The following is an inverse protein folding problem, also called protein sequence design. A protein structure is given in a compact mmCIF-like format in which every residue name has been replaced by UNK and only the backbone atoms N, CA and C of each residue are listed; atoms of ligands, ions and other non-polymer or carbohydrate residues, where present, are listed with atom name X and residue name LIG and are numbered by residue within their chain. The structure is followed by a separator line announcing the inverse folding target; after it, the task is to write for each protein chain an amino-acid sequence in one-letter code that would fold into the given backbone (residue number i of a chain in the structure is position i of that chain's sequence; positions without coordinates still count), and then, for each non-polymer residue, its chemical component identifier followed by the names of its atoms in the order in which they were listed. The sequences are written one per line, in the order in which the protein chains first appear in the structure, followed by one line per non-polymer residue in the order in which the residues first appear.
data_IF_719219369924
#
_entry.id   IF_719219369924
#
_cell.length_a   1.000
_cell.length_b   1.000
_cell.length_c   1.000
_cell.angle_alpha   90.00
_cell.angle_beta   90.00
_cell.angle_gamma   90.00
#
_symmetry.space_group_name_H-M   'P 1'
#
loop_
_entity.id
_entity.type
_entity.pdbx_description
1 polymer ?
#
# COMPACT_ATOMS: atom_id res chain seq x y z
N UNK A 1 17.92 -62.60 -24.57
CA UNK A 1 16.97 -61.55 -23.75
C UNK A 1 17.73 -60.36 -23.65
N UNK A 2 18.00 -59.46 -24.03
CA UNK A 2 18.88 -57.84 -23.73
C UNK A 2 18.15 -57.24 -22.81
N UNK A 3 17.94 -56.89 -21.96
CA UNK A 3 17.33 -55.89 -20.81
C UNK A 3 18.02 -54.43 -20.64
N UNK A 4 17.39 -53.40 -21.91
CA UNK A 4 17.83 -52.60 -21.94
C UNK A 4 17.29 -51.29 -20.38
N UNK A 5 18.44 -51.17 -19.81
CA UNK A 5 18.25 -50.32 -18.73
C UNK A 5 17.62 -48.57 -19.58
N UNK A 6 16.86 -48.21 -19.49
CA UNK A 6 16.37 -46.48 -19.42
C UNK A 6 16.70 -45.89 -18.25
N UNK A 7 18.08 -45.52 -18.48
CA UNK A 7 18.68 -44.14 -17.86
C UNK A 7 18.15 -42.98 -17.79
N UNK A 8 16.73 -42.58 -16.74
CA UNK A 8 15.34 -41.44 -16.71
C UNK A 8 16.69 -40.61 -16.04
N UNK A 9 17.65 -39.55 -17.01
CA UNK A 9 17.83 -37.99 -16.84
C UNK A 9 16.77 -37.08 -15.76
N UNK A 10 16.59 -37.23 -14.84
CA UNK A 10 15.91 -36.16 -14.26
C UNK A 10 17.26 -35.05 -14.41
N UNK A 11 16.93 -33.70 -15.31
CA UNK A 11 17.20 -32.53 -15.16
C UNK A 11 16.92 -31.54 -14.35
N UNK A 12 17.13 -31.51 -13.18
CA UNK A 12 17.04 -30.40 -12.39
C UNK A 12 17.87 -29.16 -12.88
N UNK A 13 16.52 -28.60 -13.63
CA UNK A 13 17.10 -26.84 -13.41
C UNK A 13 17.14 -26.14 -12.39
N UNK A 14 17.85 -25.42 -12.26
CA UNK A 14 17.87 -24.75 -10.96
C UNK A 14 16.75 -23.39 -11.15
N UNK A 15 15.78 -23.59 -10.15
CA UNK A 15 14.76 -22.34 -10.23
C UNK A 15 15.75 -21.31 -9.50
N UNK A 16 16.18 -20.69 -10.51
CA UNK A 16 16.66 -19.14 -10.02
C UNK A 16 15.71 -18.54 -9.12
N UNK A 17 15.85 -18.55 -7.94
CA UNK A 17 15.29 -17.82 -7.29
C UNK A 17 15.56 -16.40 -7.08
N UNK A 18 14.44 -15.53 -7.99
CA UNK A 18 14.79 -14.21 -7.72
C UNK A 18 14.82 -13.85 -6.70
N UNK A 19 16.13 -13.15 -5.94
CA UNK A 19 16.26 -12.84 -4.77
C UNK A 19 15.25 -11.15 -4.72
N UNK A 20 14.35 -11.61 -3.87
CA UNK A 20 13.27 -10.30 -3.45
C UNK A 20 13.84 -9.44 -2.73
N UNK A 21 13.82 -8.18 -3.15
CA UNK A 21 14.45 -6.79 -2.80
C UNK A 21 14.06 -6.83 -1.71
N UNK A 22 14.51 -7.12 -0.42
CA UNK A 22 14.45 -6.09 0.84
C UNK A 22 15.22 -5.17 1.40
N UNK A 23 14.19 -4.38 1.71
CA UNK A 23 14.90 -2.87 2.06
C UNK A 23 15.96 -3.33 2.83
N UNK A 24 16.96 -2.29 3.25
CA UNK A 24 18.10 -2.37 4.18
C UNK A 24 18.43 -3.76 4.70
N UNK A 25 17.85 -5.23 3.88
CA UNK A 25 18.38 -6.28 4.34
C UNK A 25 17.98 -6.48 5.75
N UNK A 26 17.55 -8.15 6.04
CA UNK A 26 17.44 -7.91 7.47
C UNK A 26 18.46 -7.54 8.59
N UNK A 27 19.58 -7.54 7.97
CA UNK A 27 20.74 -7.12 8.70
C UNK A 27 21.07 -5.55 9.31
N UNK A 28 20.59 -4.70 8.36
CA UNK A 28 20.20 -3.27 8.44
C UNK A 28 19.14 -3.17 9.08
N UNK A 29 17.77 -3.50 9.14
CA UNK A 29 16.88 -3.26 9.78
C UNK A 29 17.42 -3.72 11.12
N UNK A 30 17.87 -4.85 11.67
CA UNK A 30 18.30 -5.26 12.96
C UNK A 30 19.44 -3.98 13.64
N UNK A 31 19.93 -3.77 13.24
CA UNK A 31 21.36 -2.74 13.29
C UNK A 31 20.54 -1.47 13.93
N UNK A 32 19.42 -0.88 12.96
CA UNK A 32 18.70 0.48 12.99
C UNK A 32 17.64 0.56 14.46
N UNK A 33 17.01 -1.01 14.50
CA UNK A 33 16.35 -1.24 15.50
C UNK A 33 16.98 -0.91 17.08
N UNK A 34 17.82 -2.14 16.82
CA UNK A 34 18.91 -1.98 18.14
C UNK A 34 19.45 -0.84 18.99
N UNK A 35 20.19 -0.26 17.76
CA UNK A 35 20.92 0.92 17.90
C UNK A 35 20.00 2.36 18.55
N UNK A 36 18.72 2.63 17.57
CA UNK A 36 17.64 3.23 18.15
C UNK A 36 17.11 3.09 19.50
N UNK A 37 17.07 1.57 19.96
CA UNK A 37 16.37 1.66 21.28
C UNK A 37 17.57 1.91 22.72
N UNK A 38 18.68 1.07 22.05
CA UNK A 38 20.08 0.83 23.04
C UNK A 38 20.66 2.63 23.52
N UNK A 39 20.16 3.62 22.87
CA UNK A 39 19.98 4.55 22.33
C UNK A 39 18.79 5.73 23.37
N UNK A 40 18.20 5.28 23.79
CA UNK A 40 16.72 5.25 23.97
C UNK A 40 17.26 6.13 25.59
N UNK A 41 16.87 7.53 25.83
CA UNK A 41 17.23 8.11 27.01
C UNK A 41 16.26 7.47 28.49
N UNK A 42 16.74 8.20 29.97
CA UNK A 42 16.13 7.52 31.04
C UNK A 42 14.55 7.93 31.32
N UNK A 43 14.35 9.07 30.12
CA UNK A 43 12.93 10.03 30.15
C UNK A 43 11.93 8.77 29.60
N UNK A 44 12.29 7.86 28.71
CA UNK A 44 11.26 6.65 28.28
C UNK A 44 11.24 5.39 29.21
N UNK A 45 9.87 4.63 29.03
CA UNK A 45 9.70 3.58 30.59
C UNK A 45 10.67 2.64 30.09
N UNK A 46 11.25 2.34 31.82
CA UNK A 46 12.27 1.14 31.92
C UNK A 46 12.20 -0.59 31.05
N UNK A 47 11.15 -0.22 30.97
CA UNK A 47 11.13 -1.30 30.18
C UNK A 47 11.29 -1.85 28.99
N UNK A 48 11.06 -0.79 28.37
CA UNK A 48 11.52 -0.62 26.92
C UNK A 48 13.27 -0.15 26.58
N UNK A 49 14.00 0.02 27.69
CA UNK A 49 15.48 -0.21 27.74
C UNK A 49 15.84 -1.47 28.70
N UNK A 50 15.08 -2.33 29.06
CA UNK A 50 15.26 -4.01 29.44
C UNK A 50 15.88 -4.61 28.36
N UNK A 51 16.83 -5.76 28.47
CA UNK A 51 17.70 -6.69 27.83
C UNK A 51 16.86 -7.27 26.00
N UNK A 52 15.57 -7.61 27.29
CA UNK A 52 14.28 -8.23 27.10
C UNK A 52 13.88 -7.55 25.75
N UNK A 53 13.07 -6.50 25.86
CA UNK A 53 12.70 -5.60 24.83
C UNK A 53 13.80 -5.08 23.96
N UNK A 54 15.10 -4.78 24.08
CA UNK A 54 15.84 -4.35 23.32
C UNK A 54 16.01 -5.67 22.28
N UNK A 55 16.22 -6.78 22.67
CA UNK A 55 16.07 -7.80 21.84
C UNK A 55 15.05 -8.18 20.89
N UNK A 56 13.71 -7.91 21.49
CA UNK A 56 12.35 -8.37 20.91
C UNK A 56 12.75 -7.32 19.84
N UNK A 57 12.61 -6.22 20.23
CA UNK A 57 12.79 -4.82 19.23
C UNK A 57 13.76 -4.71 17.83
N UNK A 58 14.79 -5.64 18.14
CA UNK A 58 15.74 -5.65 17.58
C UNK A 58 15.46 -6.79 16.55
N UNK A 59 14.61 -7.83 17.11
CA UNK A 59 14.80 -9.45 16.18
C UNK A 59 12.87 -8.65 15.43
N UNK A 60 12.28 -7.96 15.87
CA UNK A 60 11.03 -6.94 14.72
C UNK A 60 11.33 -5.96 13.63
N UNK A 61 12.86 -5.79 13.87
CA UNK A 61 12.71 -4.48 12.66
C UNK A 61 12.68 -5.01 11.29
N UNK A 62 13.09 -6.62 10.36
CA UNK A 62 12.75 -7.23 9.46
C UNK A 62 11.82 -7.61 9.37
N UNK A 63 10.12 -7.10 10.38
CA UNK A 63 9.23 -7.86 10.13
C UNK A 63 8.23 -7.81 9.17
N UNK A 64 8.22 -6.70 8.97
CA UNK A 64 7.45 -6.14 7.56
C UNK A 64 8.05 -6.84 6.19
N UNK A 65 9.36 -6.89 6.30
CA UNK A 65 9.81 -7.49 5.16
C UNK A 65 9.44 -9.49 5.06
N UNK A 66 9.41 -9.78 6.08
CA UNK A 66 8.92 -11.54 6.64
C UNK A 66 7.59 -11.42 6.06
N UNK A 67 6.28 -10.17 5.70
CA UNK A 67 4.88 -10.67 5.30
C UNK A 67 4.95 -10.39 3.81
N UNK A 68 6.06 -9.93 2.84
CA UNK A 68 6.07 -10.29 1.74
C UNK A 68 6.30 -11.36 0.86
N UNK A 69 5.69 -12.40 0.93
CA UNK A 69 5.69 -14.00 1.27
C UNK A 69 4.91 -14.33 -0.03
N UNK A 70 5.25 -14.96 -0.86
CA UNK A 70 4.39 -15.34 -2.39
C UNK A 70 3.29 -16.44 -1.49
N UNK A 71 3.58 -16.73 -0.11
CA UNK A 71 2.51 -17.63 0.23
C UNK A 71 1.47 -16.75 0.85
N UNK A 72 1.43 -15.43 1.26
CA UNK A 72 0.82 -15.04 1.27
C UNK A 72 0.53 -13.64 0.70
N UNK A 73 -0.08 -13.49 -0.75
CA UNK A 73 0.10 -12.99 -1.96
C UNK A 73 -1.17 -11.54 -1.90
N UNK A 74 -1.80 -11.50 -1.14
CA UNK A 74 -2.88 -10.22 -0.54
C UNK A 74 -2.23 -9.94 0.47
N UNK A 75 -1.55 -10.20 1.36
CA UNK A 75 -0.57 -9.31 2.25
C UNK A 75 0.62 -8.60 2.04
N UNK A 76 1.00 -9.57 0.69
CA UNK A 76 2.00 -8.91 0.29
C UNK A 76 1.95 -7.96 -0.87
N UNK A 77 1.48 -8.11 -1.69
CA UNK A 77 0.25 -6.75 -2.48
C UNK A 77 -0.21 -5.80 -1.61
N UNK A 78 -0.53 -5.63 -0.44
CA UNK A 78 -1.06 -4.60 0.47
C UNK A 78 -0.09 -4.04 1.08
N UNK A 79 0.89 -4.82 1.40
CA UNK A 79 2.18 -4.73 2.28
C UNK A 79 3.15 -3.62 1.54
N UNK A 80 3.46 -4.21 -0.16
CA UNK A 80 4.46 -3.82 -0.73
C UNK A 80 4.70 -1.69 -1.16
N UNK A 81 3.43 -1.68 -1.22
CA UNK A 81 3.69 -0.34 -1.47
C UNK A 81 4.47 0.97 -0.18
N UNK A 82 3.65 -0.12 1.08
CA UNK A 82 4.06 0.46 2.85
C UNK A 82 5.75 0.78 2.63
N UNK A 83 6.59 -0.09 1.65
CA UNK A 83 8.07 0.21 2.10
C UNK A 83 8.95 1.36 0.71
N UNK A 84 7.80 1.89 0.32
CA UNK A 84 8.56 2.84 -0.61
C UNK A 84 7.55 4.64 -0.81
N UNK A 85 8.28 5.57 -1.60
CA UNK A 85 7.65 6.77 -1.96
C UNK A 85 8.70 7.06 -3.16
N UNK A 86 7.74 7.07 -4.06
CA UNK A 86 8.50 8.16 -4.87
C UNK A 86 7.96 9.45 -5.57
N UNK A 87 9.27 10.03 -4.47
CA UNK A 87 8.83 11.65 -4.44
C UNK A 87 8.59 12.34 -5.40
N UNK A 88 9.26 12.26 -6.48
CA UNK A 88 9.32 12.45 -7.71
C UNK A 88 7.91 12.77 -8.65
N UNK A 89 7.15 11.61 -8.23
CA UNK A 89 5.49 12.04 -8.86
C UNK A 89 4.90 11.97 -7.68
N UNK A 90 5.01 12.22 -6.03
CA UNK A 90 4.09 12.40 -5.23
C UNK A 90 4.23 13.66 -5.00
N UNK A 91 5.55 14.73 -4.93
CA UNK A 91 5.52 15.97 -4.90
C UNK A 91 4.64 16.99 -5.81
N UNK A 92 4.30 16.00 -7.21
CA UNK A 92 3.06 16.42 -8.24
C UNK A 92 2.15 17.11 -7.67
N UNK A 93 1.74 16.43 -6.27
CA UNK A 93 0.46 17.20 -5.91
C UNK A 93 0.45 18.36 -5.22
N UNK A 94 1.88 18.43 -4.69
CA UNK A 94 2.10 19.79 -4.05
C UNK A 94 2.41 19.13 -2.85
N UNK A 95 1.41 20.08 -1.79
CA UNK A 95 1.32 19.76 -0.24
C UNK A 95 0.40 18.50 -0.03
N UNK A 96 1.35 17.26 0.12
CA UNK A 96 1.17 15.32 0.67
C UNK A 96 -0.04 15.88 1.74
N UNK A 97 -1.47 15.38 0.91
CA UNK A 97 -2.55 15.02 2.50
C UNK A 97 -2.24 14.31 3.85
N UNK A 98 -2.36 14.58 5.16
CA UNK A 98 -1.76 13.76 5.63
C UNK A 98 -2.45 12.55 6.13
N UNK A 99 -3.79 12.25 5.48
CA UNK A 99 -4.55 11.38 5.36
C UNK A 99 -4.57 10.49 4.64
N UNK A 100 -4.07 9.06 4.51
CA UNK A 100 -4.25 8.46 3.55
C UNK A 100 -4.90 8.17 2.63
N UNK A 101 -6.37 7.98 2.64
CA UNK A 101 -7.24 8.33 1.54
C UNK A 101 -7.50 9.27 1.30
N UNK A 102 -7.23 10.56 1.70
CA UNK A 102 -6.81 12.28 0.84
C UNK A 102 -6.04 11.94 0.14
N UNK A 103 -5.20 11.26 0.41
CA UNK A 103 -3.53 11.21 -0.73
C UNK A 103 -4.57 10.18 -1.76
N UNK A 104 -4.97 9.37 -1.90
CA UNK A 104 -5.26 8.22 -2.77
C UNK A 104 -6.25 8.68 -3.67
N UNK A 105 -7.27 10.07 -3.23
CA UNK A 105 -7.99 10.67 -3.91
C UNK A 105 -7.46 11.55 -4.60
N UNK A 106 -6.03 12.61 -4.16
CA UNK A 106 -5.22 13.43 -4.80
C UNK A 106 -4.48 12.83 -5.97
N UNK A 107 -4.14 11.49 -5.86
CA UNK A 107 -3.03 10.79 -6.81
C UNK A 107 -4.23 10.54 -7.86
N UNK A 108 -5.66 9.73 -7.83
CA UNK A 108 -6.54 9.41 -9.15
C UNK A 108 -7.32 10.93 -9.11
N UNK A 109 -7.07 11.51 -8.70
CA UNK A 109 -7.83 13.47 -8.72
C UNK A 109 -6.78 14.02 -10.35
N UNK A 110 -5.20 13.44 -9.93
CA UNK A 110 -4.35 14.15 -10.23
C UNK A 110 -4.40 13.60 -12.28
N UNK A 111 -4.24 12.02 -11.79
CA UNK A 111 -3.93 11.03 -13.23
C UNK A 111 -5.37 11.71 -14.06
N UNK A 112 -6.29 11.72 -13.67
CA UNK A 112 -7.73 12.46 -14.13
C UNK A 112 -7.47 13.79 -15.18
N UNK A 113 -7.04 14.57 -14.74
CA UNK A 113 -6.26 15.89 -15.01
C UNK A 113 -5.14 15.90 -16.00
N UNK A 114 -4.17 14.44 -15.78
CA UNK A 114 -3.05 13.80 -16.42
C UNK A 114 -3.00 13.00 -17.23
N UNK A 115 -3.97 12.60 -18.16
CA UNK A 115 -3.91 11.33 -18.45
C UNK A 115 -2.46 10.73 -19.02
N UNK A 116 -1.73 11.48 -19.52
CA UNK A 116 -0.04 10.97 -19.58
C UNK A 116 0.60 10.27 -19.21
N UNK A 117 0.35 10.48 -17.13
CA UNK A 117 0.67 10.54 -16.03
C UNK A 117 -0.19 9.48 -15.54
N UNK A 118 -1.35 9.30 -15.89
CA UNK A 118 -2.14 8.18 -15.17
C UNK A 118 -1.91 6.69 -14.88
N UNK A 119 -0.79 6.33 -15.79
CA UNK A 119 -1.05 5.18 -14.93
C UNK A 119 0.62 5.45 -13.94
N UNK A 120 1.53 6.44 -13.79
CA UNK A 120 2.62 5.98 -13.10
C UNK A 120 1.53 7.04 -11.51
N UNK A 121 0.43 7.59 -11.64
CA UNK A 121 0.26 8.07 -10.67
C UNK A 121 -1.08 7.22 -9.81
N UNK A 122 -1.03 5.83 -9.72
CA UNK A 122 -1.81 4.75 -9.21
C UNK A 122 -0.55 4.84 -7.58
N UNK A 123 -1.80 4.53 -6.91
CA UNK A 123 -1.26 5.07 -5.33
C UNK A 123 -0.20 3.54 -4.96
N UNK A 124 -0.10 2.18 -4.87
CA UNK A 124 0.33 1.41 -5.28
C UNK A 124 1.54 1.17 -6.13
N UNK A 125 1.81 2.24 -6.93
CA UNK A 125 2.97 2.81 -7.77
C UNK A 125 3.65 3.77 -6.79
N UNK A 126 3.13 5.11 -6.21
CA UNK A 126 3.79 5.51 -5.90
C UNK A 126 3.95 5.58 -4.58
N UNK A 127 3.60 4.51 -3.91
CA UNK A 127 3.82 4.39 -2.60
C UNK A 127 3.26 5.02 -1.26
N UNK A 128 3.25 4.12 0.05
CA UNK A 128 2.53 4.98 1.34
C UNK A 128 3.37 4.97 2.52
N UNK A 129 4.58 4.88 2.70
CA UNK A 129 5.71 4.54 3.20
C UNK A 129 5.45 6.09 4.27
N UNK A 130 4.93 7.04 4.13
CA UNK A 130 4.96 8.01 5.00
C UNK A 130 4.08 7.68 5.89
N UNK A 131 2.68 7.42 5.12
CA UNK A 131 1.44 7.20 6.05
C UNK A 131 1.38 5.89 6.70
N UNK A 132 1.96 4.43 5.96
CA UNK A 132 2.18 3.87 6.90
C UNK A 132 3.01 3.91 8.77
N UNK A 133 3.91 5.11 8.32
CA UNK A 133 5.06 4.94 9.54
C UNK A 133 4.18 6.49 10.37
N UNK A 134 3.19 6.96 9.80
CA UNK A 134 2.47 7.96 10.58
C UNK A 134 1.35 6.99 11.73
N UNK A 135 0.72 6.08 11.05
CA UNK A 135 -0.27 5.55 11.43
C UNK A 135 0.49 4.33 12.05
N UNK A 136 1.34 3.67 12.18
CA UNK A 136 2.32 2.94 13.12
C UNK A 136 2.75 4.05 14.27
N UNK A 137 3.14 4.74 14.24
CA UNK A 137 4.12 5.95 15.05
C UNK A 137 2.49 6.22 16.41
N UNK A 138 1.29 6.73 15.45
CA UNK A 138 -0.04 6.76 15.96
C UNK A 138 -0.08 5.95 17.19
N UNK A 139 -0.17 4.78 16.64
CA UNK A 139 -0.73 3.33 17.69
C UNK A 139 0.51 3.38 18.82
N UNK A 140 1.85 2.99 17.99
CA UNK A 140 2.67 3.15 19.70
C UNK A 140 2.46 4.30 20.40
N UNK A 141 1.86 5.95 20.20
CA UNK A 141 2.04 6.87 20.83
C UNK A 141 0.23 6.67 21.60
N UNK A 142 -0.30 5.96 21.33
CA UNK A 142 -1.81 5.50 21.80
C UNK A 142 -1.47 4.53 22.95
N UNK A 143 -0.92 3.32 22.69
CA UNK A 143 -0.45 2.29 23.57
C UNK A 143 0.16 3.14 24.53
N UNK A 144 1.64 4.14 24.22
CA UNK A 144 2.01 4.55 25.55
C UNK A 144 1.54 5.02 26.44
N UNK A 145 -0.05 5.83 25.79
CA UNK A 145 -1.08 7.00 26.42
C UNK A 145 -1.66 5.30 27.29
N UNK A 146 -2.61 4.53 26.93
CA UNK A 146 -2.41 3.21 27.69
C UNK A 146 -2.15 2.87 29.06
N UNK A 147 -0.78 2.66 28.80
CA UNK A 147 0.68 2.37 29.79
C UNK A 147 0.57 3.40 30.60
N UNK A 148 0.38 4.62 30.43
CA UNK A 148 0.49 5.63 31.35
C UNK A 148 -0.43 5.49 32.25
N UNK A 149 -2.02 5.07 31.77
CA UNK A 149 -3.30 5.33 32.75
C UNK A 149 -3.14 4.14 33.32
N UNK A 150 -2.82 3.07 32.80
CA UNK A 150 -2.55 1.25 33.85
C UNK A 150 -1.67 1.58 34.59
N UNK A 151 -0.83 2.76 34.51
CA UNK A 151 0.44 2.30 35.72
C UNK A 151 0.23 3.45 36.50
N UNK A 152 -0.80 4.23 36.05
CA UNK A 152 -1.16 5.47 37.25
C UNK A 152 -2.15 4.75 38.08
N UNK A 153 -2.98 3.75 37.45
CA UNK A 153 -4.31 2.81 38.17
C UNK A 153 -4.03 1.85 39.32
N UNK A 154 -2.54 1.76 38.96
CA UNK A 154 -2.12 0.26 39.31
C UNK A 154 -2.46 -1.48 38.92
N UNK A 155 -2.78 -1.04 37.69
CA UNK A 155 -3.22 -1.94 36.92
C UNK A 155 -1.74 -2.98 35.81
N UNK A 156 -2.00 -4.15 35.59
CA UNK A 156 -1.19 -4.81 35.01
C UNK A 156 -0.92 -4.25 33.57
N UNK A 157 0.36 -3.72 33.16
CA UNK A 157 0.91 -3.30 32.09
C UNK A 157 1.56 -4.07 30.87
N UNK A 158 1.76 -5.60 31.52
CA UNK A 158 2.26 -6.29 30.67
C UNK A 158 1.90 -7.00 28.92
N UNK A 159 0.37 -6.60 29.11
CA UNK A 159 -0.03 -6.70 27.75
C UNK A 159 -0.17 -5.68 26.87
N UNK A 160 0.02 -4.07 27.31
CA UNK A 160 0.58 -2.93 26.58
C UNK A 160 1.65 -2.89 26.44
N UNK A 161 2.71 -3.24 27.74
CA UNK A 161 4.28 -3.07 27.19
C UNK A 161 4.66 -3.97 26.27
N UNK A 162 3.62 -5.24 25.87
CA UNK A 162 3.75 -6.42 24.44
C UNK A 162 3.46 -5.15 23.44
N UNK A 163 2.51 -4.92 23.23
CA UNK A 163 2.02 -3.67 22.07
C UNK A 163 2.61 -2.87 21.82
N UNK A 164 3.35 -1.88 22.89
CA UNK A 164 4.35 -0.73 22.94
C UNK A 164 5.61 -1.27 22.07
N UNK A 165 6.00 -2.81 22.32
CA UNK A 165 7.48 -3.26 21.82
C UNK A 165 7.27 -3.56 20.45
N UNK A 166 6.36 -4.21 20.17
CA UNK A 166 5.67 -4.72 18.94
C UNK A 166 5.71 -3.47 17.80
N UNK A 167 4.91 -2.35 18.79
CA UNK A 167 4.90 -1.27 17.69
C UNK A 167 6.23 -0.83 17.45
N UNK A 168 6.73 -0.92 17.86
CA UNK A 168 8.32 0.37 18.40
C UNK A 168 9.37 -0.59 17.27
N UNK A 169 9.39 -1.83 17.16
CA UNK A 169 10.02 -2.91 16.46
C UNK A 169 9.62 -2.16 14.86
N UNK A 170 8.16 -2.66 14.85
CA UNK A 170 7.72 -1.95 13.43
C UNK A 170 8.18 -0.86 12.82
N UNK A 171 7.29 -0.06 13.62
CA UNK A 171 7.74 1.36 13.03
C UNK A 171 9.40 1.47 12.40
N UNK A 172 10.36 1.10 13.53
CA UNK A 172 11.58 0.98 13.32
C UNK A 172 11.82 0.41 11.61
N UNK A 173 11.10 -0.20 11.11
CA UNK A 173 10.94 -1.26 9.60
C UNK A 173 11.17 0.22 8.65
N UNK A 174 10.15 0.96 8.75
CA UNK A 174 9.46 2.21 7.33
C UNK A 174 10.37 3.08 7.88
N UNK A 175 10.94 3.33 9.19
CA UNK A 175 11.80 4.31 9.88
C UNK A 175 13.30 4.08 8.58
N UNK A 176 13.40 2.63 8.63
CA UNK A 176 14.85 2.29 8.02
C UNK A 176 14.29 2.29 6.52
N UNK A 177 13.33 2.19 5.69
CA UNK A 177 13.57 2.31 4.96
C UNK A 177 13.50 3.28 4.19
N UNK A 178 12.92 4.61 5.29
CA UNK A 178 13.42 5.68 5.10
C UNK A 178 14.44 6.75 5.01
N UNK A 179 15.48 5.78 5.09
CA UNK A 179 17.00 6.35 5.79
C UNK A 179 17.78 5.71 4.59
N UNK A 180 17.15 4.61 3.72
CA UNK A 180 17.64 4.32 1.97
C UNK A 180 17.22 5.18 1.16
N UNK A 181 18.13 5.37 0.11
CA UNK A 181 17.56 6.83 -1.07
C UNK A 181 16.54 5.83 -1.97
N UNK A 182 17.05 5.06 -2.30
CA UNK A 182 16.28 4.45 -3.09
C UNK A 182 15.04 3.88 -2.66
N UNK A 183 14.85 3.56 -1.50
CA UNK A 183 13.11 3.65 -0.95
C UNK A 183 12.44 5.46 -1.53
N UNK A 184 12.74 6.10 -1.70
CA UNK A 184 12.45 7.65 -1.75
C UNK A 184 12.16 8.16 -3.22
N UNK A 185 12.49 6.93 -4.67
CA UNK A 185 12.70 7.36 -5.60
C UNK A 185 12.20 6.74 -6.94
N UNK A 186 11.77 7.04 -7.78
CA UNK A 186 11.86 6.47 -9.43
C UNK A 186 12.90 5.70 -9.59
N UNK A 187 13.27 6.01 -9.48
CA UNK A 187 15.22 5.96 -9.78
C UNK A 187 15.63 4.60 -8.55
N UNK A 188 14.80 3.37 -7.88
CA UNK A 188 14.76 2.83 -6.89
C UNK A 188 15.90 1.80 -7.34
N UNK A 189 15.96 0.64 -8.57
CA UNK A 189 16.67 -0.20 -9.17
C UNK A 189 17.19 -0.13 -10.61
N UNK A 190 17.93 0.92 -11.27
CA UNK A 190 18.27 1.11 -12.51
C UNK A 190 17.65 2.41 -12.76
N UNK A 191 18.18 3.01 -13.94
CA UNK A 191 18.32 5.15 -13.89
C UNK A 191 16.97 4.94 -14.62
N UNK A 192 15.85 5.82 -14.70
CA UNK A 192 14.97 5.76 -15.52
C UNK A 192 14.96 7.19 -16.59
N UNK A 193 14.82 7.23 -17.78
CA UNK A 193 14.66 8.60 -18.56
C UNK A 193 16.45 9.20 -18.84
N UNK A 194 15.96 10.36 -19.05
CA UNK A 194 17.59 10.98 -19.24
C UNK A 194 18.63 10.66 -18.21
N UNK A 195 19.80 10.16 -19.15
CA UNK A 195 20.45 9.57 -18.17
C UNK A 195 22.06 10.73 -17.86
N UNK A 196 22.38 11.79 -18.61
CA UNK A 196 23.56 12.16 -18.54
C UNK A 196 24.89 11.78 -17.75
N UNK A 197 24.87 11.66 -16.97
CA UNK A 197 25.81 11.03 -15.69
C UNK A 197 25.95 9.38 -16.13
N UNK A 198 25.43 8.83 -16.82
CA UNK A 198 25.64 7.64 -17.80
C UNK A 198 25.18 6.52 -16.28
N UNK A 199 24.82 6.77 -15.50
CA UNK A 199 24.57 5.80 -14.29
C UNK A 199 23.69 4.47 -14.67
N UNK A 200 23.84 3.19 -13.54
CA UNK A 200 23.44 2.23 -14.18
C UNK A 200 22.17 2.08 -14.34
N UNK A 201 21.74 0.75 -15.91
CA UNK A 201 20.13 0.83 -15.86
C UNK A 201 20.04 -0.71 -15.77
N UNK A 202 20.94 -1.19 -14.92
CA UNK A 202 20.06 -2.80 -14.84
C UNK A 202 19.52 -2.66 -13.23
N UNK A 203 19.14 -3.77 -12.78
CA UNK A 203 18.11 -3.73 -12.05
C UNK A 203 19.15 -4.47 -10.63
N UNK A 204 20.31 -4.55 -10.27
CA UNK A 204 20.90 -4.34 -9.41
C UNK A 204 21.41 -4.06 -8.25
N UNK A 205 21.52 -2.52 -8.49
CA UNK A 205 22.01 -1.60 -7.39
C UNK A 205 21.19 -1.90 -6.58
N UNK A 206 20.18 -1.96 -6.12
CA UNK A 206 19.32 -1.74 -5.15
C UNK A 206 19.50 -3.15 -4.09
N UNK A 207 19.39 -3.97 -4.74
CA UNK A 207 19.82 -5.23 -3.88
C UNK A 207 21.01 -5.33 -3.68
N UNK A 208 22.30 -4.64 -4.17
CA UNK A 208 23.92 -5.16 -3.80
C UNK A 208 24.11 -3.79 -3.24
N UNK A 209 23.20 -2.61 -3.67
CA UNK A 209 23.19 -1.36 -1.86
C UNK A 209 23.29 -2.07 -0.63
N UNK A 210 21.89 -2.57 -0.50
CA UNK A 210 20.97 -2.33 0.88
C UNK A 210 21.34 -3.42 1.50
N UNK A 211 21.60 -4.98 0.51
CA UNK A 211 21.43 -6.25 1.13
C UNK A 211 23.21 -6.55 1.26
N UNK A 212 23.50 -7.00 -0.32
CA UNK A 212 24.86 -7.37 -0.31
C UNK A 212 25.72 -6.78 0.16
N UNK A 213 25.94 -5.07 -0.10
CA UNK A 213 27.22 -4.45 0.67
C UNK A 213 26.91 -4.26 2.10
N UNK A 214 25.77 -4.23 2.65
CA UNK A 214 25.36 -3.89 4.20
C UNK A 214 25.72 -5.08 4.71
N UNK A 215 25.67 -6.70 4.32
CA UNK A 215 25.74 -7.91 4.49
C UNK A 215 27.81 -8.37 4.75
N UNK A 216 28.33 -7.60 3.90
CA UNK A 216 29.40 -8.12 3.44
C UNK A 216 30.53 -6.91 3.98
N UNK A 217 29.90 -5.79 4.36
CA UNK A 217 30.97 -4.71 4.76
C UNK A 217 30.31 -3.93 5.89
N UNK A 218 29.09 -3.55 6.16
CA UNK A 218 28.99 -2.76 7.35
C UNK A 218 28.69 -3.47 8.29
N UNK A 219 29.24 -3.32 10.04
CA UNK A 219 29.28 -3.28 11.06
C UNK A 219 28.18 -2.31 12.24
N UNK A 220 27.87 -3.08 13.05
CA UNK A 220 27.11 -1.74 14.33
C UNK A 220 28.36 -0.90 14.76
N UNK A 221 29.37 -1.05 14.79
CA UNK A 221 30.78 -0.62 14.98
C UNK A 221 30.90 0.70 14.48
N UNK A 222 30.45 0.66 12.94
CA UNK A 222 30.67 1.76 12.25
C UNK A 222 29.55 3.10 12.26
N UNK A 223 28.13 2.65 12.58
CA UNK A 223 26.97 2.75 12.85
C UNK A 223 27.16 3.56 13.56
N UNK A 224 27.13 3.45 14.84
CA UNK A 224 26.71 3.66 16.26
C UNK A 224 27.28 4.98 16.66
N UNK A 225 28.80 5.20 16.30
CA UNK A 225 29.80 6.54 16.31
C UNK A 225 29.04 7.69 15.60
N UNK A 226 28.11 7.58 14.39
CA UNK A 226 27.54 8.57 13.36
C UNK A 226 26.00 8.74 13.77
N UNK A 227 25.03 8.21 14.81
CA UNK A 227 24.32 8.39 15.43
C UNK A 227 24.44 10.17 15.93
N UNK A 228 23.26 10.89 15.54
CA UNK A 228 23.03 12.05 16.12
C UNK A 228 22.54 12.19 17.26
N UNK A 229 22.90 13.56 18.52
CA UNK A 229 22.36 13.54 19.72
C UNK A 229 20.60 13.49 19.28
N UNK A 230 20.26 13.06 19.79
CA UNK A 230 18.71 13.28 20.25
C UNK A 230 17.99 14.88 20.18
N UNK A 231 16.92 14.90 19.12
CA UNK A 231 16.46 15.39 18.53
C UNK A 231 14.96 15.54 19.09
N UNK A 232 14.43 16.79 19.40
CA UNK A 232 12.98 16.70 19.56
C UNK A 232 12.16 16.69 18.24
N UNK A 233 11.06 16.16 18.16
CA UNK A 233 10.13 16.03 17.04
C UNK A 233 8.94 17.22 16.64
N UNK A 234 9.20 18.18 16.50
CA UNK A 234 7.91 19.05 16.48
C UNK A 234 6.78 18.66 16.26
N UNK A 235 6.07 18.39 14.89
CA UNK A 235 5.20 17.90 13.78
C UNK A 235 5.70 16.68 13.39
N UNK A 236 5.20 15.29 13.86
CA UNK A 236 5.62 14.20 12.79
C UNK A 236 6.20 14.10 11.66
N UNK A 237 4.54 14.28 11.20
CA UNK A 237 4.71 14.05 10.03
C UNK A 237 5.27 15.06 8.91
N UNK A 238 5.30 16.59 9.48
CA UNK A 238 6.11 17.36 8.68
C UNK A 238 7.73 17.07 8.68
N UNK A 239 8.47 16.60 10.06
CA UNK A 239 9.53 15.98 10.48
C UNK A 239 9.92 14.75 10.08
N UNK A 240 9.07 13.86 9.77
CA UNK A 240 9.17 12.83 8.99
C UNK A 240 9.70 13.13 6.83
N UNK A 241 8.60 13.67 6.84
CA UNK A 241 8.69 14.31 5.37
C UNK A 241 10.08 14.93 4.88
N UNK A 242 10.25 16.11 5.87
CA UNK A 242 11.45 16.56 5.25
C UNK A 242 12.98 15.60 5.42
N UNK A 243 12.49 14.63 6.46
CA UNK A 243 13.89 13.32 6.39
C UNK A 243 13.69 12.48 5.75
N UNK A 244 12.37 12.17 4.75
CA UNK A 244 12.58 11.52 3.35
C UNK A 244 13.06 12.61 2.22
N UNK A 245 12.87 13.44 2.32
CA UNK A 245 13.31 14.42 0.92
C UNK A 245 14.93 14.82 1.37
N UNK A 246 15.52 14.96 2.33
CA UNK A 246 16.57 14.77 2.78
C UNK A 246 17.16 13.58 2.44
N UNK A 247 16.58 12.13 2.81
CA UNK A 247 17.02 11.22 1.96
C UNK A 247 17.32 11.17 0.71
N UNK A 248 16.09 11.24 -0.34
CA UNK A 248 15.83 11.64 -1.68
C UNK A 248 17.09 12.16 -2.02
N UNK A 249 17.52 13.40 -1.62
CA UNK A 249 18.75 13.95 -2.26
C UNK A 249 19.99 13.14 -2.72
N UNK A 250 20.20 12.00 -1.56
CA UNK A 250 21.37 10.90 -1.74
C UNK A 250 21.33 10.29 -3.11
N UNK A 251 20.26 9.93 -3.95
CA UNK A 251 20.57 9.19 -4.77
C UNK A 251 21.02 9.42 -5.96
N UNK A 252 21.62 10.53 -6.21
CA UNK A 252 22.75 10.46 -7.12
C UNK A 252 24.05 10.49 -6.44
N UNK A 253 24.24 10.55 -4.93
CA UNK A 253 25.68 10.26 -4.22
C UNK A 253 25.45 8.47 -4.82
N UNK A 254 24.36 7.33 -4.52
CA UNK A 254 24.49 6.03 -4.51
C UNK A 254 24.45 5.69 -5.68
N UNK A 255 24.36 6.01 -6.57
CA UNK A 255 24.82 5.78 -8.69
C UNK A 255 25.66 6.13 -8.11
N UNK A 256 26.46 7.30 -8.01
CA UNK A 256 27.72 7.75 -8.59
C UNK A 256 28.77 6.49 -8.00
N UNK A 257 28.34 5.94 -6.56
CA UNK A 257 29.49 5.62 -5.34
C UNK A 257 28.81 3.55 -6.24
N UNK A 258 27.93 3.34 -6.71
CA UNK A 258 27.78 2.45 -7.65
C UNK A 258 28.75 2.33 -8.97
N UNK A 259 28.77 3.38 -9.76
CA UNK A 259 29.34 3.48 -10.73
C UNK A 259 31.17 3.49 -10.45
N UNK A 260 31.06 3.95 -9.21
CA UNK A 260 32.31 4.02 -8.99
C UNK A 260 33.08 2.77 -8.22
N UNK A 261 32.15 1.79 -8.82
CA UNK A 261 32.96 0.28 -8.17
C UNK A 261 32.56 -0.17 -6.37
N UNK A 262 31.62 1.26 -5.77
CA UNK A 262 31.67 1.54 -4.41
C UNK A 262 31.43 0.07 -3.58
N UNK A 263 30.19 -0.80 -3.76
CA UNK A 263 29.46 -1.61 -3.24
C UNK A 263 29.94 -2.83 -3.68
N UNK A 264 31.37 -2.93 -4.14
CA UNK A 264 32.14 -3.95 -4.85
C UNK A 264 33.09 -4.86 -3.46
N UNK A 265 32.07 -5.91 -3.23
CA UNK A 265 33.25 -6.74 -1.83
C UNK A 265 33.04 -6.01 -0.93
N UNK A 266 34.15 -5.28 -0.27
CA UNK A 266 34.31 -4.73 1.14
C UNK A 266 34.23 -2.97 0.99
N UNK A 267 33.74 -3.14 -0.17
CA UNK A 267 33.51 -1.30 -0.33
C UNK A 267 34.97 -0.18 -0.31
N UNK A 268 35.13 0.60 -0.79
CA UNK A 268 35.52 1.98 -0.06
C UNK A 268 35.38 2.75 1.32
N UNK A 269 36.47 3.20 1.77
CA UNK A 269 35.89 4.03 2.88
C UNK A 269 34.66 5.42 2.58
N UNK A 270 34.64 5.71 1.75
CA UNK A 270 33.45 6.96 1.27
C UNK A 270 32.66 5.91 1.02
N UNK A 271 31.91 4.48 0.39
CA UNK A 271 30.87 3.95 0.17
C UNK A 271 30.32 3.52 1.91
N UNK A 272 31.35 2.96 2.70
CA UNK A 272 30.94 2.13 3.50
C UNK A 272 30.74 3.51 4.67
N UNK A 273 31.08 4.34 4.63
CA UNK A 273 30.66 5.66 5.42
C UNK A 273 29.66 5.89 5.10
N UNK A 274 29.30 6.71 3.89
CA UNK A 274 27.64 6.66 3.43
C UNK A 274 26.79 5.51 4.17
N UNK A 275 27.18 4.59 3.91
CA UNK A 275 26.09 3.44 4.14
C UNK A 275 26.03 3.27 5.57
N UNK A 276 26.81 3.72 6.46
CA UNK A 276 26.53 4.05 7.75
C UNK A 276 26.25 5.02 8.47
N UNK A 277 26.47 6.06 7.99
CA UNK A 277 25.82 7.65 7.86
C UNK A 277 24.03 7.10 7.64
N UNK A 278 23.47 6.64 6.20
CA UNK A 278 21.87 6.01 6.23
C UNK A 278 21.98 5.42 7.14
N UNK A 279 22.39 4.49 7.59
CA UNK A 279 21.75 3.38 8.51
C UNK A 279 21.91 4.32 9.84
N UNK A 280 22.94 4.73 10.33
CA UNK A 280 22.40 5.82 11.96
C UNK A 280 21.39 6.83 11.67
N UNK A 281 21.40 7.40 10.51
CA UNK A 281 20.05 8.07 10.19
C UNK A 281 19.02 7.39 10.53
N UNK A 282 18.95 6.12 10.04
CA UNK A 282 17.26 5.63 10.62
C UNK A 282 17.49 5.49 11.83
N UNK A 283 18.65 4.85 12.63
CA UNK A 283 18.32 4.41 13.69
C UNK A 283 17.80 6.02 14.78
N UNK A 284 18.67 6.57 14.61
CA UNK A 284 18.51 8.17 14.80
C UNK A 284 17.05 8.79 15.08
N UNK A 285 16.55 8.55 13.82
CA UNK A 285 15.11 9.19 13.50
C UNK A 285 14.24 7.76 14.34
N UNK A 286 14.15 6.60 14.17
CA UNK A 286 13.50 5.64 14.93
C UNK A 286 13.85 6.37 16.98
N UNK A 287 14.67 6.20 17.02
CA UNK A 287 14.69 6.78 18.76
C UNK A 287 14.10 8.00 18.93
N UNK A 288 14.18 9.01 17.83
CA UNK A 288 13.40 10.78 18.09
C UNK A 288 11.95 10.29 18.02
N UNK A 289 11.83 10.00 17.02
CA UNK A 289 10.01 8.83 16.84
C UNK A 289 9.44 8.32 18.23
N UNK A 290 10.44 7.71 18.83
CA UNK A 290 9.88 7.18 20.10
C UNK A 290 9.53 7.59 20.95
N UNK A 291 11.17 8.35 21.59
CA UNK A 291 10.65 9.27 22.32
C UNK A 291 9.71 10.69 22.30
N UNK A 292 9.53 10.82 20.99
CA UNK A 292 8.18 11.81 20.54
C UNK A 292 7.16 11.18 21.24
N UNK A 293 6.52 9.62 20.20
CA UNK A 293 5.42 9.13 21.05
C UNK A 293 5.62 9.22 22.41
N UNK A 294 6.00 8.68 23.46
CA UNK A 294 5.98 9.27 25.09
C UNK A 294 5.56 10.17 25.02
N UNK A 295 6.32 11.23 24.79
CA UNK A 295 6.46 12.70 25.49
C UNK A 295 4.63 12.91 24.85
N UNK A 296 4.46 12.84 23.86
CA UNK A 296 2.73 13.11 23.00
C UNK A 296 1.72 12.42 23.29
N UNK A 297 2.27 10.99 24.28
CA UNK A 297 1.31 10.12 24.97
C UNK A 297 0.48 10.79 26.46
N UNK A 298 1.03 12.01 26.66
CA UNK A 298 1.01 12.44 27.95
C UNK A 298 0.04 13.72 27.68
N UNK A 299 -0.35 14.18 26.17
CA UNK A 299 -0.98 15.16 26.03
C UNK A 299 -2.57 14.92 26.29
N UNK A 300 -3.23 15.80 26.75
CA UNK A 300 -4.90 15.68 26.57
C UNK A 300 -5.28 14.88 25.31
N UNK A 301 -6.53 14.44 25.45
CA UNK A 301 -6.71 13.61 24.18
C UNK A 301 -8.41 14.83 23.84
N UNK A 302 -8.35 15.32 22.49
CA UNK A 302 -9.57 16.02 22.18
C UNK A 302 -10.64 15.15 22.46
N UNK A 303 -11.73 15.66 23.45
CA UNK A 303 -13.00 15.75 23.11
C UNK A 303 -13.59 15.42 21.86
N UNK A 304 -14.40 13.91 21.72
CA UNK A 304 -14.50 13.99 20.46
C UNK A 304 -15.57 14.30 19.94
N UNK A 305 -15.91 15.41 19.68
CA UNK A 305 -16.81 16.40 19.06
C UNK A 305 -17.60 15.18 18.02
N UNK A 306 -18.66 14.83 17.98
CA UNK A 306 -19.85 14.39 16.72
C UNK A 306 -20.15 16.09 16.40
N UNK A 307 -19.52 16.53 15.36
CA UNK A 307 -19.86 17.77 14.45
C UNK A 307 -21.26 16.95 14.39
N UNK A 308 -22.46 17.30 14.40
CA UNK A 308 -23.94 16.95 14.04
C UNK A 308 -23.59 17.24 12.74
N UNK A 309 -23.66 16.37 11.56
CA UNK A 309 -23.99 17.10 10.08
C UNK A 309 -25.58 17.70 10.63
N UNK A 310 -25.41 18.60 10.38
CA UNK A 310 -26.77 19.54 10.22
C UNK A 310 -26.81 19.19 8.83
N UNK A 311 -28.00 18.75 8.56
CA UNK A 311 -28.66 18.64 7.23
C UNK A 311 -28.59 19.58 6.36
N UNK A 312 -27.87 19.77 5.36
CA UNK A 312 -27.76 20.26 4.40
C UNK A 312 -29.33 21.23 4.64
N UNK A 313 -29.74 22.87 4.48
CA UNK A 313 -31.18 23.12 4.78
C UNK A 313 -31.65 22.79 2.90
N UNK A 314 -32.31 21.28 3.80
CA UNK A 314 -33.21 21.50 1.82
C UNK A 314 -34.02 22.15 2.13
N UNK A 315 -34.32 23.64 1.77
CA UNK A 315 -35.99 23.98 1.15
C UNK A 315 -36.89 22.59 1.01
N UNK A 316 -38.00 22.19 1.71
CA UNK A 316 -39.24 21.48 1.72
C UNK A 316 -38.90 20.50 0.90
N UNK A 317 -39.39 19.51 1.80
CA UNK A 317 -40.21 18.78 1.59
C UNK A 317 -40.26 17.43 2.76
N UNK A 318 -40.77 17.09 3.58
CA UNK A 318 -40.78 16.21 4.85
C UNK A 318 -40.31 14.85 5.29
N UNK A 319 -40.28 14.30 5.82
CA UNK A 319 -39.27 13.20 6.26
C UNK A 319 -39.49 12.34 6.14
N UNK A 320 -38.66 10.86 6.07
CA UNK A 320 -39.02 9.20 6.41
C UNK A 320 -37.91 9.05 7.12
N UNK A 321 -38.51 9.01 8.31
CA UNK A 321 -37.40 8.22 9.47
C UNK A 321 -36.59 6.70 9.00
N UNK A 322 -35.73 6.09 9.41
CA UNK A 322 -35.36 4.50 9.86
C UNK A 322 -34.11 3.92 9.40
N UNK A 323 -32.96 4.46 10.73
CA UNK A 323 -31.79 3.55 10.37
C UNK A 323 -32.28 1.80 10.57
N UNK A 324 -31.54 1.29 10.09
CA UNK A 324 -31.62 0.07 10.04
C UNK A 324 -30.33 -1.01 9.56
N UNK A 325 -30.04 -1.55 10.50
CA UNK A 325 -28.79 -2.44 10.90
C UNK A 325 -28.53 -3.38 10.05
N UNK A 326 -27.46 -3.61 9.55
CA UNK A 326 -27.35 -5.18 8.27
C UNK A 326 -27.70 -6.61 9.65
N UNK A 327 -28.68 -7.18 8.66
CA UNK A 327 -28.71 -8.61 9.02
C UNK A 327 -29.56 -9.45 7.96
N UNK A 328 -28.44 -10.44 7.66
CA UNK A 328 -29.59 -10.91 6.54
C UNK A 328 -30.17 -12.18 7.27
N UNK A 329 -31.51 -12.33 7.08
CA UNK A 329 -32.29 -13.44 6.48
C UNK A 329 -33.45 -12.91 5.82
N UNK A 330 -33.82 -14.43 4.93
CA UNK A 330 -34.64 -14.33 3.97
C UNK A 330 -36.04 -14.75 4.46
N UNK A 331 -36.94 -13.71 3.80
CA UNK A 331 -38.35 -14.59 3.95
C UNK A 331 -39.14 -13.15 4.08
N UNK A 332 -39.87 -13.20 2.44
CA UNK A 332 -41.23 -12.62 2.40
C UNK A 332 -41.42 -11.32 2.07
N UNK A 333 -42.58 -11.23 0.70
CA UNK A 333 -42.84 -10.19 0.60
C UNK A 333 -44.16 -9.66 0.96
N UNK A 334 -44.16 -8.08 1.00
CA UNK A 334 -45.39 -7.19 0.67
C UNK A 334 -45.48 -6.38 0.23
N UNK A 335 -46.51 -6.17 -0.87
CA UNK A 335 -46.70 -5.38 -2.14
C UNK A 335 -46.61 -4.11 -1.60
N UNK A 336 -45.53 -3.54 -2.07
CA UNK A 336 -45.30 -1.99 -2.34
C UNK A 336 -45.93 -1.41 -3.74
N UNK A 337 -46.98 -0.60 -3.30
CA UNK A 337 -47.67 0.23 -4.71
C UNK A 337 -46.89 1.34 -4.81
N UNK A 338 -45.58 0.94 -5.74
CA UNK A 338 -44.77 2.25 -6.02
C UNK A 338 -44.22 1.35 -7.33
N UNK A 339 -44.40 2.47 -8.75
CA UNK A 339 -44.01 2.09 -10.37
C UNK A 339 -42.51 2.24 -10.03
N UNK A 340 -41.90 0.80 -10.85
CA UNK A 340 -40.34 1.25 -10.92
C UNK A 340 -39.32 2.40 -10.96
N UNK A 341 -38.90 2.61 -11.06
CA UNK A 341 -37.93 4.24 -10.95
C UNK A 341 -37.23 3.72 -12.23
N UNK A 342 -37.32 4.57 -12.96
CA UNK A 342 -37.02 5.11 -14.52
C UNK A 342 -36.12 6.70 -14.56
N UNK A 343 -34.76 6.55 -15.49
CA UNK A 343 -34.32 7.43 -15.72
C UNK A 343 -35.04 8.10 -17.37
N UNK A 344 -34.99 9.17 -18.32
CA UNK A 344 -35.17 9.30 -19.46
C UNK A 344 -33.69 9.26 -20.05
N UNK A 345 -34.18 8.92 -21.46
CA UNK A 345 -32.50 9.04 -22.10
C UNK A 345 -32.68 9.30 -23.37
N UNK A 346 -32.48 9.82 -24.40
CA UNK A 346 -32.51 10.77 -25.40
C UNK A 346 -32.52 9.19 -26.43
N UNK A 347 -31.77 8.12 -26.46
CA UNK A 347 -31.33 7.52 -27.11
C UNK A 347 -32.20 5.86 -27.09
N UNK A 348 -32.70 5.46 -25.33
CA UNK A 348 -32.91 4.61 -25.27
C UNK A 348 -34.33 4.85 -24.72
N UNK A 349 -35.18 6.11 -24.66
CA UNK A 349 -36.07 6.31 -24.07
C UNK A 349 -36.57 6.72 -22.57
N UNK A 350 -37.11 5.53 -21.86
CA UNK A 350 -37.06 5.58 -20.64
C UNK A 350 -36.21 4.46 -20.18
N UNK A 351 -35.05 4.21 -19.32
CA UNK A 351 -34.27 3.11 -18.93
C UNK A 351 -34.93 2.67 -17.40
N UNK A 352 -35.15 1.46 -17.16
CA UNK A 352 -35.32 1.15 -15.70
C UNK A 352 -34.28 0.60 -15.15
N UNK A 353 -34.90 0.14 -13.63
CA UNK A 353 -33.46 -0.05 -13.08
C UNK A 353 -34.58 -1.54 -12.58
N UNK A 354 -33.76 -2.69 -11.99
CA UNK A 354 -34.48 -3.50 -11.34
C UNK A 354 -35.06 -3.58 -9.99
N UNK A 355 -35.83 -4.57 -10.01
CA UNK A 355 -37.08 -4.27 -9.28
C UNK A 355 -38.26 -3.91 -9.83
N UNK A 356 -39.29 -3.50 -8.47
CA UNK A 356 -40.71 -3.13 -8.59
C UNK A 356 -41.58 -3.57 -10.36
N UNK A 357 -41.58 -4.87 -10.82
CA UNK A 357 -42.35 -5.31 -11.51
C UNK A 357 -41.70 -5.51 -12.85
N UNK A 358 -40.05 -4.94 -12.62
CA UNK A 358 -39.34 -5.43 -14.07
C UNK A 358 -38.35 -6.40 -13.65
N UNK A 359 -38.64 -7.22 -14.63
CA UNK A 359 -37.60 -8.44 -14.49
C UNK A 359 -36.33 -8.52 -15.24
N UNK A 360 -34.95 -9.21 -14.81
CA UNK A 360 -34.07 -8.57 -14.98
C UNK A 360 -33.58 -9.69 -16.36
N UNK A 361 -32.74 -9.14 -17.23
CA UNK A 361 -32.63 -9.78 -18.03
C UNK A 361 -31.94 -10.75 -17.86
N UNK A 362 -31.88 -11.76 -19.23
CA UNK A 362 -31.21 -13.27 -18.57
C UNK A 362 -29.95 -13.16 -19.84
N UNK A 363 -28.83 -13.15 -19.79
CA UNK A 363 -27.85 -13.26 -20.39
C UNK A 363 -28.07 -14.86 -21.45
N UNK A 364 -27.48 -14.60 -22.77
CA UNK A 364 -27.69 -15.41 -23.82
C UNK A 364 -26.26 -15.97 -24.15
N UNK A 365 -25.71 -14.91 -24.58
CA UNK A 365 -24.21 -15.28 -24.53
C UNK A 365 -23.07 -14.58 -23.73
N UNK A 366 -22.31 -14.91 -23.22
CA UNK A 366 -20.92 -14.19 -22.84
C UNK A 366 -19.47 -14.36 -23.68
N UNK A 367 -18.96 -13.08 -24.15
CA UNK A 367 -17.78 -13.55 -24.88
C UNK A 367 -16.63 -13.25 -23.63
N UNK A 368 -15.50 -14.63 -23.99
CA UNK A 368 -14.95 -14.86 -22.65
C UNK A 368 -13.60 -13.46 -23.04
N UNK A 369 -13.47 -12.82 -22.30
CA UNK A 369 -12.31 -11.96 -22.13
C UNK A 369 -11.13 -11.79 -22.67
N UNK A 370 -10.40 -11.24 -23.11
CA UNK A 370 -8.99 -11.57 -23.80
C UNK A 370 -8.20 -11.54 -22.59
N UNK A 371 -7.05 -12.40 -21.77
CA UNK A 371 -6.05 -11.93 -20.96
C UNK A 371 -5.22 -11.44 -21.41
N UNK A 372 -4.36 -9.96 -20.82
CA UNK A 372 -3.34 -8.92 -21.53
C UNK A 372 -2.15 -9.77 -21.30
N UNK A 373 -1.30 -9.62 -22.04
CA UNK A 373 -0.13 -9.80 -22.28
C UNK A 373 0.72 -9.34 -20.94
N UNK A 374 0.11 -8.36 -20.14
CA UNK A 374 0.74 -7.84 -18.78
C UNK A 374 0.17 -8.51 -17.73
N UNK A 375 -1.56 -8.76 -17.75
CA UNK A 375 -1.73 -9.20 -16.53
C UNK A 375 -1.14 -11.06 -16.50
N UNK A 376 -1.54 -11.48 -17.43
CA UNK A 376 -0.81 -13.01 -17.61
C UNK A 376 0.61 -12.96 -17.41
N UNK A 377 1.49 -11.78 -17.44
CA UNK A 377 3.05 -11.78 -17.17
C UNK A 377 3.07 -11.75 -15.55
N UNK A 378 2.11 -11.55 -14.67
CA UNK A 378 1.92 -11.06 -13.80
C UNK A 378 1.30 -11.67 -12.59
N UNK A 379 0.42 -12.77 -13.14
CA UNK A 379 -0.66 -13.42 -12.63
C UNK A 379 -1.81 -12.65 -12.32
N UNK A 380 -1.93 -11.86 -12.57
CA UNK A 380 -3.16 -10.95 -12.06
C UNK A 380 -4.44 -11.50 -12.31
N UNK A 381 -5.31 -11.96 -11.14
CA UNK A 381 -6.74 -11.93 -11.17
C UNK A 381 -7.66 -11.27 -10.39
N UNK A 382 -9.08 -11.55 -10.80
CA UNK A 382 -9.86 -10.76 -10.32
C UNK A 382 -11.49 -10.19 -11.18
N UNK A 383 -11.73 -9.27 -10.31
CA UNK A 383 -13.27 -9.10 -11.34
C UNK A 383 -13.28 -7.28 -11.72
N UNK A 384 -13.41 -7.16 -13.09
CA UNK A 384 -13.69 -5.78 -12.98
C UNK A 384 -15.39 -5.63 -13.36
N UNK A 385 -15.44 -4.79 -12.97
CA UNK A 385 -17.68 -4.49 -12.40
C UNK A 385 -17.77 -3.36 -14.10
N UNK A 386 -18.41 -3.84 -14.22
CA UNK A 386 -19.03 -3.22 -15.57
C UNK A 386 -20.71 -2.14 -15.59
N UNK A 387 -20.46 -1.26 -15.56
CA UNK A 387 -22.24 -0.48 -15.96
C UNK A 387 -22.08 -0.70 -17.06
N UNK A 388 -23.40 -1.41 -17.81
CA UNK A 388 -24.46 -1.18 -19.21
C UNK A 388 -26.08 -0.78 -18.84
N UNK A 389 -26.21 -0.71 -19.81
CA UNK A 389 -27.69 -0.80 -20.24
C UNK A 389 -27.89 -1.44 -21.17
N UNK A 390 -28.62 -2.49 -21.00
CA UNK A 390 -29.31 -3.35 -22.00
C UNK A 390 -30.13 -3.10 -22.35
N UNK A 391 -29.91 -2.92 -24.13
CA UNK A 391 -31.59 -2.28 -24.86
C UNK A 391 -32.64 -3.69 -25.13
N UNK A 392 -33.76 -2.87 -25.72
CA UNK A 392 -34.54 -4.14 -26.41
C UNK A 392 -34.20 -5.16 -27.30
N UNK A 393 -33.11 -4.30 -27.96
CA UNK A 393 -32.11 -5.28 -28.54
C UNK A 393 -31.29 -6.12 -28.16
N UNK A 394 -31.21 -6.42 -26.95
CA UNK A 394 -30.59 -7.86 -26.33
C UNK A 394 -28.80 -7.61 -26.19
N UNK A 395 -28.22 -5.90 -26.65
CA UNK A 395 -27.51 -5.77 -26.57
C UNK A 395 -26.92 -4.92 -25.20
N UNK A 396 -25.49 -4.74 -24.98
CA UNK A 396 -25.24 -3.82 -23.77
C UNK A 396 -25.08 -2.50 -24.67
N UNK A 397 -25.48 -1.86 -24.05
CA UNK A 397 -24.99 -0.29 -24.82
C UNK A 397 -23.96 0.25 -23.21
N UNK A 398 -23.45 1.62 -23.29
CA UNK A 398 -22.92 2.39 -22.46
C UNK A 398 -22.46 2.05 -21.42
N UNK A 399 -21.27 0.91 -21.95
CA UNK A 399 -20.70 0.37 -21.43
C UNK A 399 -19.62 0.60 -20.79
N UNK A 400 -19.48 0.69 -19.46
CA UNK A 400 -18.44 2.07 -18.56
C UNK A 400 -18.13 1.10 -17.29
N UNK A 401 -16.83 1.31 -17.04
CA UNK A 401 -16.14 0.62 -15.87
C UNK A 401 -16.53 1.34 -14.70
N UNK A 402 -16.83 0.78 -13.61
CA UNK A 402 -17.56 0.91 -12.30
C UNK A 402 -16.43 0.77 -10.91
N UNK A 403 -15.62 -0.36 -11.75
CA UNK A 403 -14.55 -1.31 -10.60
C UNK A 403 -13.33 -1.69 -11.69
N UNK A 404 -12.34 -0.90 -11.78
CA UNK A 404 -11.20 -1.63 -12.69
C UNK A 404 -10.05 -2.33 -11.87
N UNK A 405 -10.14 -3.23 -12.53
CA UNK A 405 -8.51 -4.10 -12.48
C UNK A 405 -7.50 -3.85 -12.49
N UNK A 406 -7.31 -3.00 -13.87
CA UNK A 406 -6.14 -2.49 -14.43
C UNK A 406 -5.53 -3.55 -15.34
N UNK A 407 -4.34 -2.81 -15.46
CA UNK A 407 -3.37 -3.97 -16.34
C UNK A 407 -3.68 -4.65 -18.06
N UNK A 408 -4.86 -3.68 -18.24
CA UNK A 408 -5.44 -3.79 -19.74
C UNK A 408 -6.72 -5.48 -19.68
N UNK A 409 -6.80 -5.05 -18.29
CA UNK A 409 -8.07 -6.20 -18.18
C UNK A 409 -9.24 -5.07 -18.03
N UNK A 410 -9.50 -3.93 -18.28
CA UNK A 410 -10.30 -3.30 -18.31
C UNK A 410 -10.93 -3.07 -19.58
N UNK A 411 -10.23 -2.92 -20.23
CA UNK A 411 -10.58 -2.57 -21.68
C UNK A 411 -10.59 -4.18 -22.59
N UNK A 412 -10.36 -5.16 -21.92
CA UNK A 412 -10.53 -6.33 -22.36
C UNK A 412 -12.11 -6.74 -22.32
N UNK A 413 -12.54 -6.63 -20.95
CA UNK A 413 -13.93 -6.92 -19.88
C UNK A 413 -14.57 -5.90 -21.03
N UNK A 414 -14.21 -4.68 -21.50
CA UNK A 414 -15.19 -3.93 -22.36
C UNK A 414 -15.51 -4.60 -23.61
N UNK A 415 -14.29 -4.64 -24.12
CA UNK A 415 -14.63 -5.27 -25.05
C UNK A 415 -15.28 -6.80 -25.35
N UNK A 416 -15.28 -7.32 -24.57
CA UNK A 416 -16.02 -8.83 -23.93
C UNK A 416 -17.30 -8.13 -23.86
N UNK A 417 -17.80 -7.55 -22.83
CA UNK A 417 -19.23 -7.12 -22.82
C UNK A 417 -19.97 -6.72 -23.50
N UNK A 418 -19.53 -6.04 -24.69
CA UNK A 418 -19.80 -5.05 -26.08
C UNK A 418 -20.47 -6.42 -26.47
N UNK A 419 -20.10 -7.30 -26.62
CA UNK A 419 -20.05 -8.77 -27.49
C UNK A 419 -21.20 -9.92 -26.98
N UNK A 420 -21.70 -9.33 -25.31
CA UNK A 420 -22.81 -10.11 -24.86
C UNK A 420 -24.15 -9.94 -25.86
N UNK A 421 -24.98 -11.34 -25.31
CA UNK A 421 -26.22 -11.30 -26.00
C UNK A 421 -26.88 -11.48 -24.40
N UNK A 422 -28.44 -10.55 -24.70
CA UNK A 422 -29.42 -10.58 -23.65
C UNK A 422 -30.48 -10.91 -23.74
N UNK A 423 -31.59 -11.46 -23.14
CA UNK A 423 -33.29 -11.35 -23.18
C UNK A 423 -33.10 -10.56 -23.07
N UNK A 424 -34.05 -9.59 -23.43
CA UNK A 424 -34.22 -7.91 -22.72
C UNK A 424 -35.05 -8.40 -21.57
N UNK A 425 -34.36 -7.32 -20.64
CA UNK A 425 -35.82 -7.28 -19.46
C UNK A 425 -37.43 -6.75 -19.91
N UNK A 426 -38.24 -7.45 -19.13
CA UNK A 426 -39.51 -6.81 -19.76
C UNK A 426 -40.33 -6.19 -18.45
N UNK A 427 -41.11 -5.24 -18.81
CA UNK A 427 -42.02 -4.64 -17.19
C UNK A 427 -43.19 -4.55 -17.99
N UNK A 428 -44.40 -5.18 -17.54
CA UNK A 428 -45.46 -5.61 -17.74
C UNK A 428 -45.64 -6.40 -19.10
N UNK A 429 -44.72 -7.55 -19.47
CA UNK A 429 -44.62 -8.69 -20.57
C UNK A 429 -44.11 -7.49 -21.97
N UNK A 430 -43.71 -6.50 -21.58
CA UNK A 430 -42.98 -5.68 -23.12
C UNK A 430 -41.83 -5.76 -22.48
N UNK A 431 -41.00 -5.42 -23.64
CA UNK A 431 -39.38 -4.96 -23.67
C UNK A 431 -39.23 -3.98 -23.31
N UNK A 432 -37.61 -3.65 -22.08
CA UNK A 432 -37.44 -2.51 -21.97
C UNK A 432 -35.98 -2.93 -21.25
N UNK A 433 -35.59 -1.14 -21.38
CA UNK A 433 -34.20 -1.18 -21.77
C UNK A 433 -33.72 -0.89 -20.06
N UNK A 434 -32.79 -1.77 -19.45
CA UNK A 434 -32.57 -1.66 -17.90
C UNK A 434 -31.03 -1.11 -17.91
N UNK A 435 -30.78 -0.74 -16.70
CA UNK A 435 -29.25 -0.16 -16.39
C UNK A 435 -28.85 -1.14 -15.45
N UNK A 436 -28.00 -1.88 -15.33
CA UNK A 436 -27.36 -3.19 -14.59
C UNK A 436 -25.77 -3.17 -14.65
N UNK A 437 -25.27 -3.97 -13.38
CA UNK A 437 -23.64 -4.07 -13.35
C UNK A 437 -23.36 -5.58 -13.90
N UNK A 438 -22.49 -5.58 -14.60
CA UNK A 438 -22.15 -6.96 -15.09
C UNK A 438 -20.47 -6.81 -14.33
N UNK A 439 -20.35 -8.13 -13.66
CA UNK A 439 -19.11 -8.59 -13.21
C UNK A 439 -18.43 -9.61 -14.09
N UNK A 440 -17.01 -9.43 -14.92
CA UNK A 440 -16.52 -10.21 -15.45
C UNK A 440 -14.98 -10.53 -14.57
N UNK A 441 -15.33 -11.71 -14.56
CA UNK A 441 -14.04 -12.34 -13.48
C UNK A 441 -13.16 -12.74 -14.69
N UNK A 442 -11.93 -12.62 -14.34
CA UNK A 442 -10.28 -13.06 -14.75
C UNK A 442 -9.68 -13.86 -13.35
N UNK A 443 -9.70 -15.29 -13.52
CA UNK A 443 -9.20 -16.34 -13.21
C UNK A 443 -8.12 -16.49 -13.56
N UNK A 444 -7.26 -16.85 -12.33
CA UNK A 444 -5.78 -17.41 -12.67
C UNK A 444 -5.53 -19.15 -13.53
N UNK A 445 -4.93 -18.72 -14.36
CA UNK A 445 -4.65 -19.77 -15.26
C UNK A 445 -3.19 -20.76 -14.40
#
# INVERSE_FOLDING_TARGET
MKFLRLLAILLFLPLAAVPLSFAWGSKGHTMINHLAVEALPDSVPAFLRSPAAIDEITYLGPEPDRWRSPAEPELDAAQAPDHFIDLELADLLGTLPRERYQYIAALYAYGLTHPKLASEMQPDRIGFQPYITEEVWERLKSAMRDYRQLSAARQDTRPVEAAIIFYAGWLGHYVGDGSQPLHTTIEYNGWVGPNPNGYTTDHQIHWQFETRFVNDAINISDVQPLMTPLQPIGDEWTDYLAYLRHTNSYVDEVYQLYKEHGFDGTGTPESRHFTAERLAAGASMLRDLIVAAWVKSAEPVPEWHHEEVKPAATSGSEPAAGAGSLHTTASETPASTGGPKTKSDPEFGTIYVPGNGVTDPKLIFAADPEYSDIARRRNVSGIVVISAIVGTDGHAHEVQVVQSLGWGLDETAVKAVRQYRFRPATYHGKPVAIKIKIEVNFGSY
#
